data_IF_479179886848
#
_entry.id   IF_479179886848
#
_cell.length_a   1.000
_cell.length_b   1.000
_cell.length_c   1.000
_cell.angle_alpha   90.00
_cell.angle_beta   90.00
_cell.angle_gamma   90.00
#
_symmetry.space_group_name_H-M   'P 1'
#
loop_
_entity.id
_entity.type
_entity.pdbx_description
1 polymer ?
#
# COMPACT_ATOMS: atom_id res chain seq x y z
N UNK A 1 11.46 5.68 -16.03
CA UNK A 1 10.95 5.66 -14.39
C UNK A 1 9.70 6.38 -13.85
N UNK A 2 8.34 5.62 -13.94
CA UNK A 2 7.06 5.90 -13.10
C UNK A 2 7.19 6.35 -12.16
N UNK A 3 6.04 6.86 -11.88
CA UNK A 3 5.11 7.30 -10.23
C UNK A 3 4.13 6.88 -9.99
N UNK A 4 3.96 6.04 -8.85
CA UNK A 4 2.64 5.83 -8.85
C UNK A 4 2.10 6.32 -7.40
N UNK A 5 1.09 7.82 -7.62
CA UNK A 5 0.84 8.41 -6.21
C UNK A 5 -0.93 7.38 -5.44
N UNK A 6 -0.55 6.97 -4.62
CA UNK A 6 -1.70 6.87 -3.39
C UNK A 6 -2.13 8.28 -2.64
N UNK A 7 -3.31 8.49 -2.86
CA UNK A 7 -4.10 9.84 -2.56
C UNK A 7 -4.52 9.08 -1.19
N UNK A 8 -5.36 10.26 -0.62
CA UNK A 8 -6.17 9.89 0.75
C UNK A 8 -6.31 8.07 1.27
N UNK A 9 -5.90 7.74 2.77
CA UNK A 9 -6.18 6.50 3.11
C UNK A 9 -7.32 6.96 4.11
N UNK A 10 -7.55 8.05 4.70
CA UNK A 10 -8.96 8.04 5.58
C UNK A 10 -8.71 6.45 6.85
N UNK A 11 -8.22 6.02 7.29
CA UNK A 11 -8.37 4.90 8.02
C UNK A 11 -9.00 3.99 7.63
N UNK A 12 -8.67 3.50 6.15
CA UNK A 12 -9.06 2.49 5.15
C UNK A 12 -7.96 1.78 4.93
N UNK A 13 -7.58 0.56 6.02
CA UNK A 13 -6.60 -0.26 5.34
C UNK A 13 -6.85 -1.35 4.53
N UNK A 14 -8.34 -1.87 4.30
CA UNK A 14 -8.58 -3.22 2.82
C UNK A 14 -7.51 -2.27 1.42
N UNK A 15 -8.41 -1.18 1.17
CA UNK A 15 -8.08 0.26 -0.14
C UNK A 15 -6.80 0.24 -0.23
N UNK A 16 -5.97 0.38 1.10
CA UNK A 16 -4.70 0.57 1.16
C UNK A 16 -3.91 -0.41 0.96
N UNK A 17 -4.45 -1.58 1.36
CA UNK A 17 -3.29 -2.86 1.21
C UNK A 17 -4.13 -3.12 -0.64
N UNK A 18 -5.34 -3.05 -0.90
CA UNK A 18 -5.09 -3.12 -2.54
C UNK A 18 -4.42 -2.34 -3.34
N UNK A 19 -4.41 -0.93 -3.16
CA UNK A 19 -3.84 -0.11 -3.96
C UNK A 19 -1.66 -0.74 -4.32
N UNK A 20 -1.42 -0.80 -2.65
CA UNK A 20 0.07 -1.29 -3.06
C UNK A 20 -0.20 -2.49 -3.18
N UNK A 21 -1.10 -3.91 -3.08
CA UNK A 21 -0.99 -5.05 -3.76
C UNK A 21 -0.94 -4.81 -5.95
N UNK A 22 -1.51 -3.81 -5.96
CA UNK A 22 -1.50 -3.58 -7.41
C UNK A 22 -0.03 -2.65 -7.94
N UNK A 23 0.03 -2.29 -6.84
CA UNK A 23 1.29 -1.20 -7.35
C UNK A 23 2.54 -2.14 -7.58
N UNK A 24 2.77 -3.41 -6.48
CA UNK A 24 3.62 -4.23 -6.53
C UNK A 24 4.05 -4.95 -7.92
N UNK A 25 3.00 -4.47 -9.08
CA UNK A 25 3.44 -5.14 -10.07
C UNK A 25 3.87 -4.49 -11.00
N UNK A 26 4.41 -3.60 -10.74
CA UNK A 26 4.93 -2.34 -11.32
C UNK A 26 6.56 -2.04 -10.93
N UNK A 27 8.03 -3.37 -11.24
CA UNK A 27 8.63 -3.10 -10.36
C UNK A 27 10.16 -1.95 -10.66
N UNK A 28 9.47 -1.17 -11.56
CA UNK A 28 10.25 0.29 -11.97
C UNK A 28 9.61 1.68 -11.46
N UNK A 29 8.75 1.50 -10.79
CA UNK A 29 7.85 2.24 -10.15
C UNK A 29 7.92 3.06 -9.19
N UNK A 30 8.60 4.08 -8.25
CA UNK A 30 7.71 4.60 -7.23
C UNK A 30 6.35 4.78 -6.62
N UNK A 31 6.33 4.08 -5.48
CA UNK A 31 5.30 4.58 -4.79
C UNK A 31 5.48 5.87 -3.96
N UNK A 32 4.65 6.58 -4.38
CA UNK A 32 4.32 8.18 -3.74
C UNK A 32 3.18 8.41 -2.75
N UNK A 33 2.95 8.48 -1.21
CA UNK A 33 2.11 8.70 -0.48
C UNK A 33 1.96 9.89 -0.30
N UNK A 34 0.67 10.89 -0.45
CA UNK A 34 0.87 12.08 -0.21
C UNK A 34 -0.13 12.49 0.91
N UNK A 35 -0.86 12.07 1.56
CA UNK A 35 -1.48 12.16 3.19
C UNK A 35 -2.35 11.58 3.57
N UNK A 36 -2.87 12.09 4.59
CA UNK A 36 -4.58 11.90 5.28
C UNK A 36 -4.54 10.36 5.32
N UNK A 37 -3.67 9.85 5.99
CA UNK A 37 -3.38 8.10 6.20
C UNK A 37 -4.64 7.82 7.51
N UNK A 38 -5.10 8.74 8.08
CA UNK A 38 -5.51 8.32 9.55
C UNK A 38 -6.78 9.28 9.54
N UNK A 39 -7.67 8.87 10.80
CA UNK A 39 -9.62 10.07 10.90
C UNK A 39 -10.08 9.00 10.00
N UNK A 40 -11.61 9.34 10.54
CA UNK A 40 -12.45 8.60 9.71
C UNK A 40 -12.88 7.60 9.71
N UNK A 41 -12.18 6.74 9.07
CA UNK A 41 -12.01 5.06 9.18
C UNK A 41 -12.08 4.29 9.66
N UNK A 42 -12.20 3.09 9.81
CA UNK A 42 -12.21 2.48 11.35
C UNK A 42 -10.65 1.75 11.74
N UNK A 43 -9.79 1.91 10.95
CA UNK A 43 -8.13 1.09 11.18
C UNK A 43 -7.23 1.92 11.32
N UNK A 44 -7.24 3.09 11.57
CA UNK A 44 -5.96 4.45 11.69
C UNK A 44 -4.98 3.57 11.80
N UNK A 45 -5.10 2.66 13.00
CA UNK A 45 -3.54 1.78 13.57
C UNK A 45 -3.49 1.06 12.45
N UNK A 46 -3.73 0.03 12.06
CA UNK A 46 -3.36 -0.81 11.00
C UNK A 46 -3.14 0.08 9.69
N UNK A 47 -3.85 0.77 9.42
CA UNK A 47 -3.10 1.65 8.19
C UNK A 47 -1.48 1.97 8.41
N UNK A 48 -1.34 2.68 9.94
CA UNK A 48 0.58 2.70 10.08
C UNK A 48 1.15 2.16 10.23
N UNK A 49 0.66 0.86 10.43
CA UNK A 49 1.50 -0.78 10.43
C UNK A 49 1.81 -1.14 9.07
N UNK A 50 0.59 -0.97 8.29
CA UNK A 50 0.59 -1.67 6.95
C UNK A 50 2.20 -0.63 5.92
N UNK A 51 1.70 1.01 6.20
CA UNK A 51 2.57 1.45 5.86
C UNK A 51 3.88 1.51 6.30
N UNK A 52 4.31 1.24 7.51
CA UNK A 52 6.02 1.19 7.87
C UNK A 52 6.57 -0.61 7.79
N UNK A 53 5.42 -1.80 7.18
CA UNK A 53 5.60 -2.65 7.14
C UNK A 53 6.33 -2.72 5.37
N UNK A 54 5.12 -2.08 4.57
CA UNK A 54 5.18 -2.03 3.03
C UNK A 54 5.74 -0.85 2.51
N UNK A 55 6.35 0.32 3.21
CA UNK A 55 7.07 1.55 2.13
C UNK A 55 8.03 1.22 3.17
N UNK A 56 8.17 1.70 4.82
CA UNK A 56 9.03 2.45 5.12
C UNK A 56 10.39 1.84 5.36
N UNK A 57 10.16 0.63 5.71
CA UNK A 57 11.03 -1.03 6.41
C UNK A 57 11.34 -1.37 4.57
N UNK A 58 11.29 -0.83 3.64
CA UNK A 58 12.07 -0.89 2.62
C UNK A 58 11.95 -2.25 2.14
N UNK A 59 10.46 -2.90 2.18
CA UNK A 59 10.07 -4.06 1.81
C UNK A 59 9.76 -3.83 0.41
N UNK A 60 10.09 -3.97 -0.69
CA UNK A 60 9.27 -3.77 -2.00
C UNK A 60 8.32 -4.70 -1.58
N UNK A 61 6.77 -3.43 -1.96
CA UNK A 61 5.51 -4.52 -1.80
C UNK A 61 5.69 -6.14 -2.02
N UNK A 62 5.18 -7.21 -1.52
CA UNK A 62 5.98 -8.00 -2.00
C UNK A 62 4.18 -8.47 -2.84
N UNK A 63 4.47 -8.91 -4.27
CA UNK A 63 3.35 -9.32 -5.09
C UNK A 63 3.20 -10.36 -4.27
N UNK A 64 1.40 -10.26 -4.63
CA UNK A 64 0.59 -11.45 -3.81
C UNK A 64 1.51 -12.81 -4.56
N UNK A 65 1.53 -13.95 -3.51
CA UNK A 65 2.05 -15.36 -4.48
C UNK A 65 0.46 -15.73 -5.04
N UNK A 66 0.89 -15.72 -6.41
CA UNK A 66 -0.56 -16.64 -7.03
C UNK A 66 0.01 -18.21 -6.57
N UNK A 67 -1.59 -17.72 -5.69
CA UNK A 67 -1.74 -19.34 -5.65
C UNK A 67 -2.25 -20.04 -6.92
N UNK A 68 -1.25 -20.98 -6.93
CA UNK A 68 -1.47 -21.74 -8.19
C UNK A 68 -2.64 -22.38 -8.21
N UNK A 69 -4.04 -22.09 -9.02
CA UNK A 69 -4.85 -23.02 -9.25
C UNK A 69 -4.64 -23.75 -9.96
N UNK A 70 -4.30 -25.00 -8.73
CA UNK A 70 -4.73 -26.34 -9.64
C UNK A 70 -5.98 -27.04 -9.19
#
# INVERSE_FOLDING_TARGET
MGLIVVGDVHGCVEPLRLALSWAANFKDRRVVLVGDYIDRGPASKEVIETLIREVVAGRQPHAPRRQSRD
#
